data_IF_639743646779
#
_entry.id   IF_639743646779
#
_cell.length_a   1.000
_cell.length_b   1.000
_cell.length_c   1.000
_cell.angle_alpha   90.00
_cell.angle_beta   90.00
_cell.angle_gamma   90.00
#
_symmetry.space_group_name_H-M   'P 1'
#
loop_
_entity.id
_entity.type
_entity.pdbx_description
1 polymer ?
#
# COMPACT_ATOMS: atom_id res chain seq x y z
N UNK A 1 21.04 -50.58 -8.62
CA UNK A 1 22.71 -49.33 -8.66
C UNK A 1 23.22 -49.20 -7.05
N UNK A 2 23.70 -49.61 -6.60
CA UNK A 2 23.91 -49.56 -4.94
C UNK A 2 25.46 -48.46 -4.96
N UNK A 3 25.25 -47.37 -4.80
CA UNK A 3 26.39 -46.43 -4.76
C UNK A 3 26.88 -46.59 -3.24
N UNK A 4 28.32 -47.22 -2.91
CA UNK A 4 28.78 -47.40 -1.51
C UNK A 4 29.89 -45.68 -1.57
N UNK A 5 29.30 -45.17 -0.27
CA UNK A 5 29.74 -44.29 0.16
C UNK A 5 31.00 -44.82 1.46
N UNK A 6 32.43 -44.74 1.08
CA UNK A 6 33.70 -44.71 1.24
C UNK A 6 33.68 -43.19 2.27
N UNK A 7 34.26 -44.02 3.91
CA UNK A 7 34.17 -42.91 4.95
C UNK A 7 36.39 -42.90 5.27
N UNK A 8 36.42 -41.83 4.63
CA UNK A 8 37.94 -41.51 4.97
C UNK A 8 38.28 -41.11 6.41
N UNK A 9 39.27 -42.40 7.54
CA UNK A 9 39.38 -41.80 8.52
C UNK A 9 40.34 -41.79 8.40
N UNK A 10 40.60 -40.34 8.72
CA UNK A 10 42.12 -39.46 9.17
C UNK A 10 42.74 -39.82 10.65
N UNK A 11 43.52 -40.56 11.23
CA UNK A 11 44.18 -41.35 12.51
C UNK A 11 45.28 -39.81 12.76
N UNK A 12 44.43 -39.24 13.77
CA UNK A 12 45.29 -38.13 14.35
C UNK A 12 45.91 -38.81 15.48
N UNK A 13 47.65 -38.53 15.60
CA UNK A 13 48.47 -39.22 16.23
C UNK A 13 48.88 -38.17 17.60
N UNK A 14 48.28 -38.80 18.96
CA UNK A 14 48.22 -37.85 19.89
C UNK A 14 50.13 -37.89 20.72
N UNK A 15 50.47 -37.16 20.48
CA UNK A 15 52.09 -36.82 20.55
C UNK A 15 51.96 -36.25 22.07
N UNK A 16 51.98 -36.66 23.34
CA UNK A 16 52.26 -35.91 24.49
C UNK A 16 53.67 -35.59 24.64
N UNK A 17 53.76 -34.46 24.50
CA UNK A 17 55.06 -33.78 24.87
C UNK A 17 55.04 -32.83 26.27
N UNK A 18 55.18 -33.26 27.42
CA UNK A 18 54.87 -32.53 28.69
C UNK A 18 56.20 -31.62 28.61
N UNK A 19 55.89 -30.60 28.83
CA UNK A 19 57.44 -29.41 29.43
C UNK A 19 57.13 -28.52 30.14
N UNK A 20 57.68 -28.48 31.29
CA UNK A 20 57.44 -27.83 32.34
C UNK A 20 57.56 -26.45 32.36
N UNK A 21 56.66 -25.58 33.39
CA UNK A 21 56.69 -24.82 34.69
C UNK A 21 57.29 -23.74 34.07
N UNK A 22 56.90 -22.40 33.84
CA UNK A 22 56.78 -21.03 34.12
C UNK A 22 55.61 -20.37 34.29
N UNK A 23 55.04 -20.38 35.48
CA UNK A 23 54.35 -19.22 35.93
C UNK A 23 54.93 -17.85 36.01
N UNK A 24 53.82 -16.94 35.24
CA UNK A 24 54.14 -15.97 35.00
C UNK A 24 52.52 -15.19 34.71
N UNK A 25 51.72 -14.48 35.52
CA UNK A 25 50.97 -13.44 35.48
C UNK A 25 49.26 -14.16 34.39
N UNK A 26 48.17 -14.10 35.38
CA UNK A 26 47.10 -14.10 34.78
C UNK A 26 46.16 -12.93 34.08
N UNK A 27 47.09 -12.38 32.95
CA UNK A 27 46.68 -11.31 32.10
C UNK A 27 45.39 -12.26 31.12
N UNK A 28 44.31 -12.11 31.25
CA UNK A 28 43.11 -12.90 30.90
C UNK A 28 42.84 -11.60 29.72
N UNK A 29 43.76 -11.72 28.31
CA UNK A 29 43.67 -10.79 27.45
C UNK A 29 42.37 -10.62 26.71
N UNK A 30 41.80 -9.61 26.53
CA UNK A 30 40.87 -9.74 25.35
C UNK A 30 40.95 -10.12 24.37
N UNK A 31 40.29 -11.30 23.90
CA UNK A 31 40.37 -11.89 22.39
C UNK A 31 39.34 -11.17 21.41
N UNK A 32 40.06 -11.13 20.33
CA UNK A 32 39.58 -10.87 19.18
C UNK A 32 38.77 -11.65 18.51
N UNK A 33 37.90 -11.27 18.14
CA UNK A 33 36.89 -11.94 17.02
C UNK A 33 37.42 -12.65 16.29
N UNK A 34 36.90 -13.84 15.83
CA UNK A 34 37.29 -14.54 15.23
C UNK A 34 37.31 -15.04 13.71
N UNK A 35 35.36 -14.97 13.84
CA UNK A 35 35.04 -15.03 12.15
C UNK A 35 33.60 -14.01 11.78
N UNK A 36 33.62 -13.95 10.95
CA UNK A 36 32.25 -13.07 11.07
C UNK A 36 31.44 -13.28 9.82
N UNK A 37 30.66 -13.96 9.15
CA UNK A 37 29.66 -13.64 8.45
C UNK A 37 28.57 -12.69 8.25
N UNK A 38 27.51 -12.23 7.30
CA UNK A 38 26.76 -11.16 6.79
C UNK A 38 25.89 -11.56 5.61
N UNK A 39 24.69 -11.02 5.86
CA UNK A 39 23.44 -10.85 5.25
C UNK A 39 23.41 -9.67 4.99
N UNK A 40 22.86 -8.91 3.51
CA UNK A 40 22.69 -7.50 3.24
C UNK A 40 21.20 -7.35 2.79
N UNK A 41 20.50 -6.78 3.16
CA UNK A 41 19.68 -5.66 2.29
C UNK A 41 19.88 -4.46 1.55
N UNK A 42 18.98 -4.21 0.75
CA UNK A 42 19.43 -2.46 -0.06
C UNK A 42 20.14 -1.55 1.03
N UNK A 43 19.58 -1.53 2.56
CA UNK A 43 19.33 -0.82 3.64
C UNK A 43 20.09 -0.84 4.65
N UNK A 44 20.60 -2.18 4.90
CA UNK A 44 21.07 -2.60 5.82
C UNK A 44 22.18 -3.68 5.96
N UNK A 45 22.74 -3.81 6.52
CA UNK A 45 23.95 -4.87 6.94
C UNK A 45 23.47 -6.07 8.14
N UNK A 46 23.08 -7.41 8.41
CA UNK A 46 23.32 -7.74 9.37
C UNK A 46 24.54 -8.16 9.64
N UNK A 47 25.31 -8.94 10.75
CA UNK A 47 26.82 -9.17 11.09
C UNK A 47 26.68 -10.09 11.78
N UNK A 48 27.03 -11.16 11.62
CA UNK A 48 26.90 -12.17 12.74
C UNK A 48 27.92 -12.99 12.82
N UNK A 49 28.58 -12.85 13.53
CA UNK A 49 30.43 -12.80 14.46
C UNK A 49 30.73 -14.25 15.80
N UNK A 50 31.68 -14.33 15.93
CA UNK A 50 32.05 -15.30 16.89
C UNK A 50 33.39 -14.57 17.74
N UNK A 51 32.68 -13.92 18.81
CA UNK A 51 33.37 -13.32 19.95
C UNK A 51 34.66 -14.04 20.48
N UNK A 52 35.96 -13.44 20.76
CA UNK A 52 37.03 -13.21 21.64
C UNK A 52 36.91 -14.31 22.80
N UNK A 53 37.77 -14.79 23.33
CA UNK A 53 37.72 -15.25 24.60
C UNK A 53 37.33 -13.79 25.85
N UNK A 54 36.60 -13.73 26.92
CA UNK A 54 36.70 -12.63 27.63
C UNK A 54 35.61 -10.94 27.40
N UNK A 55 35.45 -11.11 25.83
CA UNK A 55 34.85 -9.87 25.19
C UNK A 55 33.11 -10.77 26.06
N UNK A 56 33.05 -8.95 26.49
CA UNK A 56 31.27 -8.83 27.23
C UNK A 56 30.46 -8.01 26.47
N UNK A 57 30.75 -7.26 25.57
CA UNK A 57 30.14 -6.30 24.51
C UNK A 57 31.23 -6.24 23.13
N UNK A 58 30.51 -5.73 22.75
CA UNK A 58 31.38 -5.69 20.85
C UNK A 58 30.97 -3.93 20.55
N UNK A 59 31.69 -2.94 19.86
CA UNK A 59 31.97 -2.22 19.39
C UNK A 59 32.16 -2.48 18.12
N UNK A 60 30.91 -1.96 16.60
CA UNK A 60 31.16 -2.20 15.65
C UNK A 60 31.13 -0.76 14.81
N UNK A 61 32.19 -0.33 14.76
CA UNK A 61 32.15 0.80 13.72
C UNK A 61 32.28 0.55 12.81
N UNK A 62 31.93 1.41 11.42
CA UNK A 62 31.51 1.21 9.93
C UNK A 62 31.20 2.85 9.30
N UNK A 63 31.55 2.54 7.71
CA UNK A 63 31.22 4.11 7.49
C UNK A 63 31.95 3.37 5.75
N UNK A 64 31.74 4.01 4.58
CA UNK A 64 32.09 3.90 3.27
C UNK A 64 33.32 3.58 3.43
N UNK A 65 33.59 2.67 2.25
CA UNK A 65 34.94 1.82 2.12
C UNK A 65 36.18 3.16 1.86
N UNK A 66 36.80 2.32 2.71
CA UNK A 66 38.36 4.00 2.78
C UNK A 66 38.03 4.54 3.86
N UNK A 67 36.89 4.94 4.85
CA UNK A 67 36.82 5.89 5.83
C UNK A 67 37.80 5.39 6.92
N UNK A 68 38.73 5.79 7.72
CA UNK A 68 39.34 6.20 8.35
C UNK A 68 38.83 5.68 9.87
N UNK A 69 39.35 4.77 10.37
CA UNK A 69 38.88 3.91 11.72
C UNK A 69 39.12 4.85 12.98
N UNK A 70 38.22 5.13 13.81
CA UNK A 70 38.02 6.12 14.52
C UNK A 70 37.24 7.17 14.20
N UNK A 71 37.04 7.56 13.18
CA UNK A 71 35.86 8.24 12.37
C UNK A 71 34.19 7.83 12.23
N UNK A 72 34.24 6.59 12.22
CA UNK A 72 32.98 5.72 11.33
C UNK A 72 31.94 6.44 12.59
N UNK A 73 30.89 5.70 12.04
CA UNK A 73 29.88 5.61 12.84
C UNK A 73 29.87 4.11 14.04
N UNK A 74 29.84 4.56 15.16
CA UNK A 74 29.75 3.23 16.13
C UNK A 74 28.48 2.59 16.85
N UNK A 75 27.97 1.44 16.46
CA UNK A 75 27.06 0.76 17.38
C UNK A 75 27.70 -0.22 18.81
N UNK A 76 27.57 -0.13 19.56
CA UNK A 76 27.63 -1.58 20.90
C UNK A 76 26.42 -2.15 21.27
N UNK A 77 26.79 -2.76 21.32
CA UNK A 77 25.98 -4.75 21.71
C UNK A 77 26.71 -5.63 21.98
N UNK A 78 25.58 -5.88 23.48
CA UNK A 78 26.55 -7.45 23.80
C UNK A 78 26.26 -8.75 23.27
N UNK A 79 25.40 -8.54 21.94
CA UNK A 79 24.97 -9.24 21.19
C UNK A 79 25.86 -9.76 20.39
N UNK A 80 26.24 -11.30 19.93
CA UNK A 80 26.77 -11.52 18.82
C UNK A 80 26.42 -11.94 17.25
N UNK A 81 25.20 -10.49 17.26
CA UNK A 81 24.37 -10.58 16.17
C UNK A 81 23.74 -9.14 16.50
N UNK A 82 23.86 -8.08 15.19
CA UNK A 82 23.46 -7.31 15.11
C UNK A 82 23.26 -6.53 13.83
N UNK A 83 22.27 -5.94 13.37
CA UNK A 83 21.87 -5.71 12.21
C UNK A 83 22.08 -4.35 11.99
N UNK A 84 22.56 -3.58 11.37
CA UNK A 84 23.12 -2.07 11.01
C UNK A 84 22.12 -1.22 9.94
N UNK A 85 21.09 -0.61 10.34
CA UNK A 85 20.13 -0.21 9.48
C UNK A 85 20.72 1.14 8.68
N UNK A 86 19.59 1.37 8.08
CA UNK A 86 19.89 3.10 7.05
C UNK A 86 20.67 3.16 6.59
N UNK A 87 21.36 2.45 5.84
CA UNK A 87 22.85 2.27 4.61
C UNK A 87 22.24 2.61 3.41
N UNK A 88 22.71 2.62 2.24
CA UNK A 88 22.38 3.46 1.14
C UNK A 88 22.96 2.39 0.22
N UNK A 89 22.04 2.10 -0.45
CA UNK A 89 21.61 1.25 -1.82
C UNK A 89 23.22 1.16 -2.40
N UNK A 90 23.20 -0.11 -2.89
CA UNK A 90 24.55 -0.34 -3.93
C UNK A 90 25.75 -0.03 -3.60
N UNK A 91 26.27 0.58 -2.23
CA UNK A 91 27.54 1.03 -1.57
C UNK A 91 27.65 -0.03 -0.63
N UNK A 92 28.84 0.10 -0.50
CA UNK A 92 30.09 -0.56 -0.35
C UNK A 92 30.98 -0.05 1.03
N UNK A 93 31.00 -0.63 1.76
CA UNK A 93 30.97 -0.41 3.30
C UNK A 93 32.12 -1.56 4.05
N UNK A 94 32.89 -0.54 4.70
CA UNK A 94 33.69 -1.02 5.83
C UNK A 94 33.41 -1.16 7.19
N UNK A 95 33.54 -2.75 7.98
CA UNK A 95 33.04 -2.83 9.41
C UNK A 95 34.46 -3.39 10.07
N UNK A 96 34.83 -2.51 11.19
CA UNK A 96 35.39 -2.88 12.05
C UNK A 96 34.63 -3.38 13.37
N UNK A 97 34.93 -4.41 13.78
CA UNK A 97 34.54 -5.16 15.06
C UNK A 97 35.30 -4.89 16.43
N UNK A 98 35.40 -4.89 17.22
CA UNK A 98 36.34 -4.64 18.27
C UNK A 98 35.41 -5.47 19.62
N UNK A 99 36.19 -6.37 20.41
CA UNK A 99 35.43 -7.29 21.40
C UNK A 99 35.58 -5.78 22.61
N UNK A 100 34.76 -6.09 23.77
CA UNK A 100 35.07 -4.64 24.92
C UNK A 100 34.65 -6.02 26.14
N UNK A 101 36.19 -6.29 26.94
CA UNK A 101 36.23 -6.83 27.71
C UNK A 101 35.56 -6.24 29.08
N UNK A 102 36.30 -5.02 29.29
CA UNK A 102 35.86 -3.99 30.49
C UNK A 102 36.67 -2.24 29.78
N UNK A 103 35.93 -1.48 30.72
CA UNK A 103 36.24 -0.25 30.33
C UNK A 103 37.58 0.24 29.74
N UNK A 104 38.46 -0.59 30.12
CA UNK A 104 40.15 -0.33 29.98
C UNK A 104 40.61 -1.43 29.02
N UNK A 105 39.88 -2.32 28.55
CA UNK A 105 40.46 -3.47 27.98
C UNK A 105 39.62 -3.62 26.59
N UNK A 106 40.61 -3.37 25.17
CA UNK A 106 39.65 -3.81 24.41
C UNK A 106 40.50 -4.98 23.53
N UNK A 107 39.88 -5.66 22.95
CA UNK A 107 40.48 -6.83 21.53
C UNK A 107 41.09 -6.13 20.70
N UNK A 108 41.81 -6.58 19.87
CA UNK A 108 42.28 -5.28 18.64
C UNK A 108 41.38 -5.91 17.46
N UNK A 109 40.89 -4.61 16.88
CA UNK A 109 39.45 -5.01 15.97
C UNK A 109 39.74 -5.68 14.80
N UNK A 110 39.03 -6.51 14.47
CA UNK A 110 38.68 -6.89 13.59
C UNK A 110 38.16 -6.54 12.19
N UNK A 111 38.69 -6.47 11.31
CA UNK A 111 38.27 -6.02 9.98
C UNK A 111 37.88 -6.84 8.92
N UNK A 112 36.67 -6.87 8.33
CA UNK A 112 35.60 -7.49 7.72
C UNK A 112 35.94 -6.81 6.19
N UNK A 113 35.83 -7.77 5.52
CA UNK A 113 36.12 -7.40 4.08
C UNK A 113 34.96 -7.15 3.64
N UNK A 114 35.32 -5.84 2.57
CA UNK A 114 34.36 -4.58 2.39
C UNK A 114 33.00 -5.47 1.89
N UNK A 115 31.83 -4.81 2.33
CA UNK A 115 30.36 -5.35 2.16
C UNK A 115 29.85 -4.12 1.53
N UNK A 116 29.22 -4.82 0.18
CA UNK A 116 28.16 -4.15 -0.54
C UNK A 116 26.90 -4.68 -0.14
N UNK A 117 26.37 -3.29 0.09
CA UNK A 117 24.79 -3.47 -0.02
C UNK A 117 23.88 -3.73 -1.04
N UNK A 118 22.93 -4.62 -0.84
CA UNK A 118 22.18 -4.84 -2.28
C UNK A 118 21.76 -3.57 -3.17
N UNK A 119 21.30 -3.74 -4.25
CA UNK A 119 20.40 -2.66 -5.67
C UNK A 119 19.09 -2.51 -4.41
N UNK A 120 19.00 -1.38 -4.65
CA UNK A 120 17.54 -0.62 -4.62
C UNK A 120 16.23 -1.45 -4.90
N UNK A 121 15.62 -2.08 -4.18
CA UNK A 121 14.79 -2.79 -4.94
C UNK A 121 13.23 -1.43 -5.45
N UNK A 122 13.65 -0.14 -4.94
CA UNK A 122 12.16 1.33 -4.81
C UNK A 122 12.91 2.14 -6.12
N UNK A 123 13.27 1.51 -7.32
CA UNK A 123 13.73 2.27 -8.45
C UNK A 123 12.59 1.98 -9.47
N UNK A 124 11.73 2.03 -9.11
CA UNK A 124 10.34 1.76 -9.81
C UNK A 124 9.47 2.94 -9.90
N UNK A 125 8.25 2.74 -10.98
CA UNK A 125 7.29 4.18 -10.82
C UNK A 125 6.07 3.47 -10.38
N UNK A 126 5.20 4.18 -9.43
CA UNK A 126 3.57 4.13 -8.89
C UNK A 126 2.62 4.79 -10.11
N UNK A 127 1.52 3.95 -10.09
CA UNK A 127 0.60 4.37 -11.08
C UNK A 127 -0.87 3.70 -9.84
N UNK A 128 -1.67 4.99 -10.52
CA UNK A 128 -2.91 4.61 -9.74
C UNK A 128 -4.04 4.47 -11.10
N UNK A 129 -5.03 3.86 -10.89
CA UNK A 129 -6.15 3.59 -11.48
C UNK A 129 -7.55 4.07 -10.03
N UNK A 130 -8.06 4.78 -10.68
CA UNK A 130 -9.55 5.38 -9.67
C UNK A 130 -10.57 4.99 -10.45
N UNK A 131 -11.41 4.48 -9.58
CA UNK A 131 -12.37 3.54 -9.54
C UNK A 131 -13.51 4.82 -8.31
N UNK A 132 -14.86 5.10 -9.29
CA UNK A 132 -15.84 5.41 -8.19
C UNK A 132 -17.01 4.67 -8.51
N UNK A 133 -18.01 4.01 -7.70
CA UNK A 133 -19.20 3.74 -7.75
C UNK A 133 -20.25 3.96 -6.77
N UNK A 134 -19.44 5.00 -5.56
CA UNK A 134 -20.46 5.77 -4.92
C UNK A 134 -19.93 7.73 -4.75
N UNK A 135 -20.51 8.21 -4.49
CA UNK A 135 -20.08 9.46 -4.82
C UNK A 135 -18.98 9.90 -3.44
N UNK A 136 -19.20 9.62 -2.03
CA UNK A 136 -18.23 9.46 -0.76
C UNK A 136 -17.74 8.72 -0.79
N UNK A 137 -17.28 7.95 -1.73
CA UNK A 137 -15.65 6.85 -2.08
C UNK A 137 -15.08 6.77 -3.18
N UNK A 138 -13.65 6.56 -2.89
CA UNK A 138 -12.97 6.39 -4.04
C UNK A 138 -12.01 4.96 -4.10
N UNK A 139 -12.75 4.07 -4.72
CA UNK A 139 -11.86 2.66 -5.39
C UNK A 139 -10.27 2.94 -5.88
N UNK A 140 -9.03 2.80 -5.39
CA UNK A 140 -7.91 3.13 -5.83
C UNK A 140 -7.19 1.46 -6.26
N UNK A 141 -6.82 1.38 -7.10
CA UNK A 141 -5.85 0.33 -7.72
C UNK A 141 -4.46 1.09 -8.22
N UNK A 142 -3.89 0.08 -7.36
CA UNK A 142 -2.30 1.19 -7.81
C UNK A 142 -1.40 -0.35 -8.58
N UNK A 143 -0.14 0.10 -9.03
CA UNK A 143 0.09 -0.66 -9.85
C UNK A 143 2.06 -0.36 -9.63
N UNK A 144 2.73 -1.19 -9.46
CA UNK A 144 4.50 -0.72 -9.21
C UNK A 144 5.15 -1.19 -10.59
N UNK A 145 5.89 -0.41 -11.02
CA UNK A 145 6.62 -1.35 -12.22
C UNK A 145 8.08 -0.99 -11.81
N UNK A 146 8.91 -1.99 -12.07
CA UNK A 146 10.82 -1.89 -11.83
C UNK A 146 10.60 -2.90 -10.20
N UNK A 147 9.58 -3.71 -10.10
CA UNK A 147 10.54 -4.69 -9.18
C UNK A 147 8.34 -5.51 -8.44
N UNK A 148 8.72 -5.72 -6.93
CA UNK A 148 8.00 -5.69 -5.86
C UNK A 148 7.40 -4.49 -5.03
N UNK A 149 6.68 -4.30 -4.88
CA UNK A 149 5.93 -3.05 -3.72
C UNK A 149 5.44 -4.02 -2.48
N UNK A 150 5.43 -3.98 -1.29
CA UNK A 150 5.26 -4.64 -0.22
C UNK A 150 3.53 -3.74 -0.28
N UNK A 151 3.69 -2.84 0.11
CA UNK A 151 1.97 -1.73 0.30
C UNK A 151 2.31 -0.51 -0.10
N UNK A 152 1.19 0.34 -0.35
CA UNK A 152 0.97 1.44 -0.96
C UNK A 152 0.48 2.55 0.27
N UNK A 153 1.34 3.77 -0.08
CA UNK A 153 0.77 4.68 0.93
C UNK A 153 0.23 5.88 -0.40
N UNK A 154 -1.58 6.25 0.27
CA UNK A 154 -1.54 7.54 -0.14
C UNK A 154 -1.90 8.37 0.71
N UNK A 155 -1.68 9.61 0.80
CA UNK A 155 -1.83 11.12 0.87
C UNK A 155 -3.02 12.15 0.45
N UNK A 156 -4.14 12.12 0.87
CA UNK A 156 -5.04 13.02 -0.41
C UNK A 156 -5.90 14.33 0.49
N UNK A 157 -6.55 15.17 -0.13
CA UNK A 157 -7.32 16.07 0.05
C UNK A 157 -7.49 16.84 -0.87
N UNK A 158 -8.51 18.06 -0.44
CA UNK A 158 -8.88 18.79 -1.54
C UNK A 158 -7.58 19.43 -2.54
N UNK A 159 -7.90 19.54 -3.85
CA UNK A 159 -6.61 20.59 -4.44
C UNK A 159 -5.87 21.14 -4.02
N UNK A 160 -4.63 21.35 -3.96
CA UNK A 160 -3.47 22.18 -3.61
C UNK A 160 -3.58 22.32 -2.03
N UNK A 161 -3.88 20.91 -1.69
CA UNK A 161 -3.40 21.21 -0.43
C UNK A 161 -1.74 20.46 0.16
N UNK A 162 -1.38 21.51 1.31
CA UNK A 162 -0.08 21.46 1.63
C UNK A 162 0.41 19.65 2.02
N UNK A 163 1.35 18.68 0.60
CA UNK A 163 1.69 17.61 1.39
C UNK A 163 2.03 17.50 2.99
N UNK A 164 1.96 16.44 3.73
CA UNK A 164 2.19 16.51 5.16
C UNK A 164 0.69 16.75 5.81
N UNK A 165 -0.10 17.52 5.38
CA UNK A 165 -1.25 17.91 5.90
C UNK A 165 -2.64 17.24 5.71
N UNK A 166 -2.95 16.35 4.33
CA UNK A 166 -3.43 15.70 3.90
C UNK A 166 -4.34 14.34 4.75
N UNK A 167 -5.14 14.00 4.73
CA UNK A 167 -5.54 12.34 4.98
C UNK A 167 -4.34 11.29 4.68
N UNK A 168 -4.37 10.87 5.44
CA UNK A 168 -3.41 9.28 4.98
C UNK A 168 -4.24 8.34 4.88
N UNK A 169 -3.69 6.95 4.17
CA UNK A 169 -4.13 5.94 4.15
C UNK A 169 -3.62 4.75 3.67
N UNK A 170 -3.23 3.47 4.12
CA UNK A 170 -2.21 2.13 3.29
C UNK A 170 -2.94 1.71 3.12
N UNK A 171 -2.73 0.51 2.52
CA UNK A 171 -2.99 -0.85 2.34
C UNK A 171 -2.59 -1.91 2.75
N UNK A 172 -2.73 -3.15 3.24
CA UNK A 172 -2.30 -3.73 3.66
C UNK A 172 -1.28 -4.33 3.23
N UNK A 173 -0.23 -5.23 3.75
CA UNK A 173 1.08 -6.10 3.14
C UNK A 173 0.12 -6.76 2.02
N UNK A 174 1.07 -6.72 0.93
CA UNK A 174 0.81 -7.52 -0.49
C UNK A 174 -1.00 -7.34 -1.09
N UNK A 175 -1.25 -6.55 -0.38
CA UNK A 175 -2.51 -6.11 -1.52
C UNK A 175 -2.52 -4.19 -2.08
N UNK A 176 -2.72 -4.60 -3.27
CA UNK A 176 -2.37 -3.26 -4.29
C UNK A 176 -4.10 -2.32 -4.79
N UNK A 177 -5.09 -2.22 -3.75
CA UNK A 177 -6.34 -2.06 -3.70
C UNK A 177 -6.71 -1.16 -2.33
N UNK A 178 -6.98 0.12 -2.61
CA UNK A 178 -7.55 0.76 -1.37
C UNK A 178 -9.07 1.38 -1.64
N UNK A 179 -10.22 1.01 -0.65
CA UNK A 179 -10.85 1.63 -0.91
C UNK A 179 -11.21 3.30 0.37
N UNK A 180 -10.95 4.35 -0.03
CA UNK A 180 -11.75 5.57 0.53
C UNK A 180 -12.81 5.88 0.77
N UNK A 181 -13.23 6.39 1.67
CA UNK A 181 -14.73 6.66 2.38
C UNK A 181 -14.34 8.05 2.63
N UNK A 182 -15.81 8.25 3.03
CA UNK A 182 -15.65 10.15 3.39
C UNK A 182 -15.54 11.39 2.68
N UNK A 183 -15.35 10.73 1.42
CA UNK A 183 -14.92 11.40 0.10
C UNK A 183 -16.06 12.57 -0.50
N UNK A 184 -15.76 13.81 -0.19
CA UNK A 184 -16.87 14.83 -0.88
C UNK A 184 -16.82 15.05 -2.26
N UNK A 185 -17.98 14.65 -2.66
CA UNK A 185 -18.88 15.04 -4.04
C UNK A 185 -18.09 16.02 -4.69
N UNK A 186 -18.41 16.27 -5.91
CA UNK A 186 -18.25 17.20 -6.82
C UNK A 186 -17.16 18.18 -6.39
N UNK A 187 -15.62 17.09 -6.23
CA UNK A 187 -14.54 17.74 -5.60
C UNK A 187 -13.60 17.54 -6.16
N UNK A 188 -12.49 18.30 -6.59
CA UNK A 188 -10.84 17.92 -7.16
C UNK A 188 -10.36 17.61 -5.81
N UNK A 189 -9.57 16.85 -5.90
CA UNK A 189 -8.98 15.86 -5.01
C UNK A 189 -7.40 15.95 -5.90
N UNK A 190 -6.49 16.33 -4.83
CA UNK A 190 -4.97 15.76 -5.22
C UNK A 190 -4.59 14.33 -4.15
N UNK A 191 -3.98 13.53 -4.59
CA UNK A 191 -3.20 12.37 -4.14
C UNK A 191 -1.53 11.69 -4.23
N UNK A 192 -1.11 12.08 -3.64
CA UNK A 192 0.25 11.77 -3.18
C UNK A 192 0.43 10.14 -3.02
N UNK A 193 0.65 9.61 -3.74
CA UNK A 193 0.98 8.44 -4.24
C UNK A 193 2.63 7.84 -3.88
N UNK A 194 2.87 6.87 -2.95
CA UNK A 194 4.51 6.17 -2.84
C UNK A 194 4.37 4.74 -2.57
N UNK A 195 5.29 3.93 -3.01
CA UNK A 195 5.48 2.66 -2.84
C UNK A 195 6.48 2.34 -1.79
N UNK A 196 6.20 1.43 -0.55
CA UNK A 196 6.85 0.83 0.22
C UNK A 196 7.47 -0.66 -0.87
N UNK A 197 8.45 -0.46 -0.44
CA UNK A 197 9.43 -1.69 -1.30
C UNK A 197 10.32 -2.23 0.00
N UNK A 198 10.73 -3.85 -0.90
CA UNK A 198 11.62 -4.21 0.38
C UNK A 198 12.46 -4.08 1.44
N UNK A 199 12.35 -4.48 2.49
CA UNK A 199 13.74 -3.87 3.06
C UNK A 199 13.39 -2.54 3.81
N UNK A 200 11.65 -1.48 3.92
CA UNK A 200 11.72 -0.44 4.55
C UNK A 200 11.87 0.80 3.90
N UNK A 201 12.35 -0.18 2.10
CA UNK A 201 12.70 1.14 1.73
C UNK A 201 11.21 2.18 0.97
N UNK A 202 11.44 3.29 0.89
CA UNK A 202 10.24 3.54 -0.02
C UNK A 202 10.81 5.01 -1.83
N UNK A 203 9.66 4.42 -2.21
CA UNK A 203 9.76 5.68 -3.01
C UNK A 203 9.34 7.55 -2.90
N UNK A 204 9.67 8.57 -3.68
CA UNK A 204 9.41 8.87 -3.37
C UNK A 204 7.64 9.38 -4.06
N UNK A 205 7.37 10.22 -3.77
CA UNK A 205 5.54 10.74 -4.26
C UNK A 205 5.52 10.98 -5.21
N UNK A 206 4.49 10.32 -6.29
CA UNK A 206 3.99 10.97 -7.43
C UNK A 206 2.46 11.42 -7.31
N UNK A 207 2.54 12.77 -7.62
CA UNK A 207 1.02 13.31 -7.48
C UNK A 207 0.18 12.81 -8.41
N UNK A 208 -1.10 12.73 -8.42
CA UNK A 208 -2.65 12.39 -9.31
C UNK A 208 -3.31 13.19 -8.85
N UNK A 209 -4.36 13.27 -9.81
CA UNK A 209 -5.35 14.55 -9.00
C UNK A 209 -6.71 13.81 -9.93
N UNK A 210 -7.99 13.70 -9.63
CA UNK A 210 -9.19 13.35 -9.84
C UNK A 210 -10.52 13.91 -9.11
N UNK A 211 -11.20 14.05 -9.86
CA UNK A 211 -12.89 14.60 -9.80
C UNK A 211 -13.72 13.87 -9.52
N UNK A 212 -14.11 14.12 -8.07
CA UNK A 212 -15.41 12.90 -7.58
C UNK A 212 -16.57 13.14 -8.29
N UNK A 213 -16.97 11.83 -8.25
CA UNK A 213 -18.80 12.61 -8.78
C UNK A 213 -19.25 13.07 -8.49
N UNK A 214 -20.64 13.64 -9.27
CA UNK A 214 -21.37 14.15 -8.74
C UNK A 214 -22.64 13.56 -7.46
N UNK A 215 -22.59 14.44 -6.77
CA UNK A 215 -23.05 14.25 -5.13
C UNK A 215 -24.75 13.57 -5.49
N UNK A 216 -24.98 13.97 -6.63
CA UNK A 216 -26.54 13.69 -7.07
C UNK A 216 -26.29 13.09 -8.32
N UNK A 217 -26.11 11.72 -8.07
CA UNK A 217 -26.10 10.83 -9.48
C UNK A 217 -27.25 10.30 -10.22
N UNK A 218 -27.67 10.28 -11.60
CA UNK A 218 -28.67 9.63 -12.37
C UNK A 218 -29.21 8.56 -11.71
N UNK A 219 -30.58 8.39 -12.11
CA UNK A 219 -30.87 6.61 -11.61
C UNK A 219 -30.48 5.47 -12.57
N UNK A 220 -30.18 4.91 -12.25
CA UNK A 220 -30.02 3.45 -12.97
C UNK A 220 -30.96 1.97 -13.39
N UNK A 221 -30.84 1.43 -13.76
CA UNK A 221 -31.34 0.35 -14.44
C UNK A 221 -32.95 0.35 -14.35
N UNK A 222 -33.57 1.17 -15.00
CA UNK A 222 -35.00 1.48 -15.15
C UNK A 222 -35.65 0.44 -16.17
N UNK A 223 -36.98 0.06 -15.38
CA UNK A 223 -37.69 -0.86 -15.77
C UNK A 223 -39.14 -0.46 -16.02
N UNK A 224 -39.76 -1.05 -16.70
CA UNK A 224 -41.38 -0.71 -16.13
C UNK A 224 -42.56 -2.34 -16.79
N UNK A 225 -42.92 -2.62 -15.99
CA UNK A 225 -44.04 -3.53 -16.15
C UNK A 225 -45.56 -2.98 -16.24
N UNK A 226 -46.48 -3.98 -17.02
CA UNK A 226 -47.87 -3.65 -16.80
C UNK A 226 -48.32 -4.73 -15.52
N UNK A 227 -49.61 -3.85 -14.45
CA UNK A 227 -50.12 -4.34 -13.21
C UNK A 227 -50.89 -5.27 -13.40
N UNK A 228 -51.98 -3.81 -13.75
CA UNK A 228 -53.10 -4.18 -14.46
C UNK A 228 -53.91 -3.51 -15.65
N UNK A 229 -55.28 -3.74 -15.92
CA UNK A 229 -55.88 -3.31 -16.97
C UNK A 229 -54.94 -3.37 -18.30
N UNK A 230 -56.08 -2.35 -19.36
CA UNK A 230 -55.41 -2.28 -20.37
C UNK A 230 -54.91 -1.31 -20.92
N UNK A 231 -53.92 -0.87 -21.86
CA UNK A 231 -53.76 0.35 -22.22
C UNK A 231 -54.68 0.94 -23.43
N UNK A 232 -55.52 0.34 -23.89
CA UNK A 232 -56.22 0.54 -24.90
C UNK A 232 -57.19 0.65 -24.20
N UNK A 233 -57.68 1.08 -23.13
CA UNK A 233 -58.95 1.58 -22.36
C UNK A 233 -58.68 2.66 -21.48
N UNK A 234 -57.31 2.77 -21.82
CA UNK A 234 -56.97 3.63 -20.74
C UNK A 234 -56.74 3.59 -19.17
N UNK A 235 -57.54 2.23 -19.17
CA UNK A 235 -57.20 1.75 -17.60
C UNK A 235 -56.24 0.80 -16.59
N UNK A 236 -55.03 0.98 -17.35
CA UNK A 236 -53.73 0.21 -17.64
C UNK A 236 -53.42 0.69 -16.14
N UNK A 237 -52.56 -0.02 -15.45
CA UNK A 237 -52.02 0.11 -14.20
C UNK A 237 -50.33 -0.20 -14.44
N UNK A 238 -49.14 0.81 -14.40
CA UNK A 238 -48.18 0.12 -14.60
C UNK A 238 -47.00 0.60 -13.89
N UNK A 239 -46.28 -0.35 -13.59
CA UNK A 239 -45.51 0.17 -12.70
C UNK A 239 -44.12 0.49 -12.95
N UNK A 240 -43.10 1.46 -12.60
CA UNK A 240 -42.04 1.65 -13.02
C UNK A 240 -40.85 1.81 -12.09
N UNK A 241 -39.68 1.15 -11.96
CA UNK A 241 -38.69 0.74 -10.82
C UNK A 241 -37.06 1.45 -11.76
N UNK A 242 -36.52 1.65 -10.95
CA UNK A 242 -34.89 2.12 -11.00
C UNK A 242 -33.98 1.58 -9.85
N UNK A 243 -32.79 1.46 -10.03
CA UNK A 243 -31.66 1.42 -8.98
C UNK A 243 -31.20 2.40 -8.83
N UNK A 244 -30.80 3.29 -7.34
CA UNK A 244 -29.83 4.07 -7.12
C UNK A 244 -28.77 3.94 -6.35
N UNK A 245 -27.52 4.16 -7.06
CA UNK A 245 -26.03 3.24 -6.23
C UNK A 245 -25.83 4.28 -5.36
N UNK A 246 -26.39 5.65 -5.17
CA UNK A 246 -25.48 6.15 -3.52
C UNK A 246 -26.38 7.52 -3.35
N UNK A 247 -25.78 7.91 -1.95
CA UNK A 247 -26.94 8.89 -1.31
C UNK A 247 -28.27 8.49 -1.06
N UNK A 248 -28.33 9.34 -0.14
CA UNK A 248 -30.26 9.69 0.09
C UNK A 248 -30.96 11.02 -0.67
N UNK A 249 -31.61 10.86 -1.57
CA UNK A 249 -32.56 11.75 -2.46
C UNK A 249 -33.78 11.71 -1.55
N UNK A 250 -34.03 12.96 -2.02
CA UNK A 250 -35.24 13.41 -1.15
C UNK A 250 -36.60 12.87 -1.28
N UNK A 251 -36.28 12.81 -2.97
CA UNK A 251 -37.48 11.90 -3.79
C UNK A 251 -36.98 11.91 -5.11
N UNK A 252 -37.58 11.00 -6.06
CA UNK A 252 -37.70 11.39 -7.77
C UNK A 252 -39.03 11.73 -8.14
N UNK A 253 -37.92 12.13 -9.31
CA UNK A 253 -39.07 13.03 -10.20
C UNK A 253 -39.20 11.94 -11.40
N UNK A 254 -40.27 11.88 -11.97
CA UNK A 254 -40.63 11.00 -13.11
C UNK A 254 -41.30 11.63 -14.06
N UNK A 255 -40.92 11.61 -15.50
CA UNK A 255 -41.38 11.96 -16.26
C UNK A 255 -41.90 11.37 -17.67
N UNK A 256 -43.17 10.95 -18.08
CA UNK A 256 -44.21 10.36 -18.82
C UNK A 256 -44.22 11.06 -20.07
N UNK A 257 -43.48 10.75 -21.44
CA UNK A 257 -44.13 11.47 -22.16
C UNK A 257 -44.57 10.41 -23.76
N UNK A 258 -45.59 11.09 -24.25
CA UNK A 258 -47.01 10.82 -25.09
C UNK A 258 -45.76 10.40 -26.01
N UNK A 259 -44.04 10.84 -27.08
CA UNK A 259 -43.58 10.74 -28.27
C UNK A 259 -42.34 10.77 -27.39
N UNK A 260 -41.70 10.39 -28.21
CA UNK A 260 -39.76 10.19 -28.23
C UNK A 260 -39.07 11.43 -28.93
N UNK A 261 -40.09 12.40 -28.05
CA UNK A 261 -39.47 13.86 -27.95
C UNK A 261 -38.38 13.67 -26.66
N UNK A 262 -37.38 14.02 -26.86
CA UNK A 262 -35.97 13.53 -26.13
C UNK A 262 -36.45 14.59 -24.85
N UNK A 263 -37.02 15.52 -24.59
CA UNK A 263 -37.42 16.53 -23.79
C UNK A 263 -38.37 16.31 -22.87
N UNK A 264 -37.93 15.26 -21.26
CA UNK A 264 -38.52 15.22 -20.20
C UNK A 264 -39.58 16.07 -19.78
N UNK A 265 -39.28 17.23 -20.26
CA UNK A 265 -40.31 18.72 -19.70
C UNK A 265 -41.66 18.87 -20.22
N UNK A 266 -42.19 18.14 -21.19
CA UNK A 266 -43.25 17.66 -21.98
C UNK A 266 -44.01 16.80 -21.29
N UNK A 267 -43.43 15.82 -20.52
CA UNK A 267 -44.52 14.73 -20.15
C UNK A 267 -45.03 15.01 -19.05
N UNK A 268 -45.53 13.84 -18.50
CA UNK A 268 -46.53 14.34 -17.20
C UNK A 268 -45.77 13.56 -16.61
N UNK A 269 -45.84 14.96 -14.88
CA UNK A 269 -44.69 14.09 -13.86
C UNK A 269 -44.94 13.73 -12.86
N UNK A 270 -44.92 12.94 -11.89
CA UNK A 270 -44.68 12.06 -10.97
C UNK A 270 -43.89 12.09 -10.32
N UNK A 271 -44.08 11.84 -8.75
CA UNK A 271 -42.75 12.02 -7.62
C UNK A 271 -43.27 10.56 -6.26
N UNK A 272 -42.00 10.12 -6.31
CA UNK A 272 -42.13 9.20 -5.24
C UNK A 272 -40.86 9.42 -4.22
N UNK A 273 -40.94 8.97 -2.97
CA UNK A 273 -39.77 8.36 -2.34
C UNK A 273 -39.15 7.89 -2.29
N UNK A 274 -39.38 6.82 -2.92
CA UNK A 274 -38.94 5.36 -3.17
C UNK A 274 -38.46 4.90 -4.23
N UNK A 275 -37.46 4.18 -5.01
CA UNK A 275 -37.23 3.77 -6.36
C UNK A 275 -38.08 3.00 -7.12
N UNK A 276 -39.10 3.33 -6.83
CA UNK A 276 -40.32 2.75 -7.69
C UNK A 276 -41.56 3.43 -7.53
N UNK A 277 -42.09 3.35 -8.64
CA UNK A 277 -43.81 3.84 -8.78
C UNK A 277 -44.97 3.23 -9.36
N UNK A 278 -46.10 2.82 -9.15
CA UNK A 278 -47.48 2.37 -10.30
C UNK A 278 -48.10 4.04 -10.39
N UNK A 279 -48.71 3.75 -11.77
CA UNK A 279 -49.03 5.10 -12.24
C UNK A 279 -50.49 4.06 -12.49
N UNK A 280 -51.07 4.48 -12.36
CA UNK A 280 -52.98 4.19 -12.59
C UNK A 280 -53.68 5.61 -14.25
N UNK A 281 -54.45 4.39 -14.86
CA UNK A 281 -55.13 5.32 -15.75
C UNK A 281 -54.42 5.72 -17.11
N UNK A 282 -53.53 4.72 -17.31
CA UNK A 282 -52.40 5.05 -18.50
C UNK A 282 -52.95 4.63 -19.89
N UNK A 283 -52.66 5.43 -20.67
CA UNK A 283 -53.33 5.33 -22.24
C UNK A 283 -51.53 4.92 -22.74
N UNK A 284 -52.12 4.03 -24.17
CA UNK A 284 -51.45 3.56 -24.67
C UNK A 284 -50.11 4.17 -25.55
N UNK A 285 -50.35 5.68 -25.67
CA UNK A 285 -49.90 6.73 -26.65
C UNK A 285 -48.61 7.44 -25.70
N UNK A 286 -48.80 6.77 -23.85
CA UNK A 286 -47.50 7.28 -23.43
C UNK A 286 -46.52 6.16 -23.57
N UNK A 287 -45.47 6.39 -24.05
CA UNK A 287 -44.26 5.45 -24.57
C UNK A 287 -42.94 5.60 -23.99
N UNK A 288 -42.41 6.59 -23.39
CA UNK A 288 -40.74 6.43 -22.52
C UNK A 288 -41.30 6.99 -21.41
N UNK A 289 -40.69 6.61 -20.37
CA UNK A 289 -40.36 7.42 -18.87
C UNK A 289 -39.05 7.77 -19.01
N UNK A 290 -39.14 8.45 -18.46
CA UNK A 290 -37.30 9.41 -17.68
C UNK A 290 -37.90 9.68 -16.33
N UNK A 291 -36.81 9.25 -15.46
CA UNK A 291 -36.34 9.62 -13.92
C UNK A 291 -35.47 10.23 -13.49
N UNK A 292 -35.66 11.39 -12.74
CA UNK A 292 -34.10 11.93 -11.74
C UNK A 292 -34.49 11.78 -10.36
N UNK A 293 -33.71 11.98 -9.78
CA UNK A 293 -33.83 11.93 -8.47
C UNK A 293 -33.11 13.64 -7.72
N UNK A 294 -33.74 14.16 -6.89
CA UNK A 294 -34.62 15.17 -6.35
C UNK A 294 -33.72 15.08 -4.91
N UNK A 295 -32.03 16.04 -4.80
CA UNK A 295 -30.76 15.35 -4.28
C UNK A 295 -30.99 16.58 -3.07
N UNK A 296 -31.72 17.46 -3.11
CA UNK A 296 -31.60 18.57 -2.28
C UNK A 296 -32.82 19.47 -2.75
N UNK A 297 -33.61 20.34 -2.31
CA UNK A 297 -34.64 21.41 -2.88
C UNK A 297 -34.13 22.14 -3.77
N UNK A 298 -31.99 22.50 -4.38
CA UNK A 298 -32.44 22.92 -5.68
C UNK A 298 -31.23 21.95 -6.30
N UNK A 299 -31.05 20.86 -5.83
CA UNK A 299 -30.30 19.98 -6.86
C UNK A 299 -30.96 18.58 -7.14
N UNK A 300 -30.89 18.27 -8.48
CA UNK A 300 -31.50 17.21 -9.33
C UNK A 300 -30.19 16.56 -9.98
N UNK A 301 -30.62 15.27 -10.23
CA UNK A 301 -29.21 14.51 -11.20
C UNK A 301 -30.13 14.86 -12.75
N UNK A 302 -29.10 14.71 -13.34
CA UNK A 302 -29.37 14.54 -14.71
C UNK A 302 -31.01 13.60 -14.95
N UNK A 303 -31.65 13.68 -16.26
CA UNK A 303 -32.16 12.53 -16.13
C UNK A 303 -31.96 11.25 -16.84
N UNK A 304 -32.66 10.14 -16.27
CA UNK A 304 -31.99 8.58 -16.55
C UNK A 304 -33.20 8.99 -17.76
N UNK A 305 -32.78 7.73 -18.83
CA UNK A 305 -33.78 7.44 -19.73
C UNK A 305 -33.97 8.60 -21.41
N UNK A 306 -34.60 8.11 -22.31
CA UNK A 306 -35.69 7.50 -21.89
C UNK A 306 -35.63 5.85 -21.82
N UNK A 307 -36.71 5.40 -21.08
CA UNK A 307 -36.32 3.89 -21.19
C UNK A 307 -38.20 3.70 -21.82
N UNK A 308 -38.40 2.94 -22.96
CA UNK A 308 -39.62 2.92 -24.06
C UNK A 308 -39.95 1.50 -23.21
N UNK A 309 -41.65 1.80 -23.30
CA UNK A 309 -42.42 0.15 -22.90
C UNK A 309 -43.77 0.32 -23.62
#
# INVERSE_FOLDING_TARGET
MKTKITAFAALFIFILLMGCSGGDDGGSSCGKVESVTFSTTPVAVTLYFTGGNNANSFRVEYGPTGFRQGTGTSVVTSNTQVEITGLVPSTTYDFYITGICSDTENSAPYKLSSVTTQASQCTGTTSVQFGQLYPDQIDLQFTYSGGYAEYYEVEYGPVEFTLGTGTKATTSFGTSSKTLTGIQASTNYDFYVRSYCASGEKTPFVKFSYTTMNGCPKPTNLSSWIVSGSCNSGTATRAFSWSYLAGTPQSYTISIVQGATDNPAAGNTFVTSTTGISISNMFCNWRAFYVRANCTSNDSSEWAGPYYF
#
